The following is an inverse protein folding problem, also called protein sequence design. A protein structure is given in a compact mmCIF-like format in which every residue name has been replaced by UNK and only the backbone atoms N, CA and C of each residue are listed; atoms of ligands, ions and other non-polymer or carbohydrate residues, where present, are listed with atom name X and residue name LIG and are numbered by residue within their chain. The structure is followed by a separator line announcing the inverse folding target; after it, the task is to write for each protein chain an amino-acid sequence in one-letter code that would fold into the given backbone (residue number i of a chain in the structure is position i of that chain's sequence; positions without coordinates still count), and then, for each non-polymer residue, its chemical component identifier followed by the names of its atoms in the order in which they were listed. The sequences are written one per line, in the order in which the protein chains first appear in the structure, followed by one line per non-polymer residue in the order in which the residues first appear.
data_IF_227270220770
#
_entry.id   IF_227270220770
#
_cell.length_a   1.000
_cell.length_b   1.000
_cell.length_c   1.000
_cell.angle_alpha   90.00
_cell.angle_beta   90.00
_cell.angle_gamma   90.00
#
_symmetry.space_group_name_H-M   'P 1'
#
loop_
_entity.id
_entity.type
_entity.pdbx_description
1 polymer ?
#
# COMPACT_ATOMS: atom_id res chain seq x y z
N UNK A 1 9.78 15.96 -15.95
CA UNK A 1 9.07 15.06 -15.38
C UNK A 1 8.98 14.38 -13.97
N UNK A 2 7.99 15.10 -13.15
CA UNK A 2 8.58 14.45 -11.74
C UNK A 2 8.07 12.92 -11.51
N UNK A 3 8.94 12.52 -10.83
CA UNK A 3 9.22 10.78 -11.13
C UNK A 3 8.17 10.08 -9.59
N UNK A 4 7.43 11.25 -9.27
CA UNK A 4 6.72 10.99 -7.96
C UNK A 4 5.04 10.59 -8.15
N UNK A 5 4.67 10.08 -9.35
CA UNK A 5 3.68 9.58 -9.98
C UNK A 5 3.62 8.07 -10.23
N UNK A 6 4.74 7.24 -9.66
CA UNK A 6 4.93 6.11 -10.12
C UNK A 6 5.23 5.66 -8.38
N UNK A 7 5.38 4.36 -7.74
CA UNK A 7 5.34 3.96 -7.13
C UNK A 7 5.96 2.12 -7.54
N UNK A 8 6.87 2.01 -6.38
CA UNK A 8 7.38 -0.04 -6.85
C UNK A 8 6.08 -0.73 -6.28
N UNK A 9 5.88 -1.90 -6.53
CA UNK A 9 5.30 -2.73 -6.09
C UNK A 9 5.93 -3.86 -5.47
N UNK A 10 5.69 -4.10 -4.27
CA UNK A 10 6.14 -5.43 -3.39
C UNK A 10 5.25 -6.60 -3.52
N UNK A 11 6.33 -7.80 -3.60
CA UNK A 11 4.71 -9.02 -3.49
C UNK A 11 5.50 -9.48 -1.94
N UNK A 12 4.23 -9.66 -1.14
CA UNK A 12 4.61 -10.15 0.32
C UNK A 12 2.95 -11.28 0.40
N UNK A 13 3.52 -12.51 0.82
CA UNK A 13 2.41 -13.73 1.18
C UNK A 13 1.31 -13.60 -0.38
N UNK A 14 1.99 -13.10 -1.35
CA UNK A 14 0.62 -13.91 -2.89
C UNK A 14 0.22 -11.89 -2.61
N UNK A 15 0.20 -11.08 -1.99
CA UNK A 15 -0.27 -9.59 -2.08
C UNK A 15 0.60 -8.85 -2.69
N UNK A 16 0.28 -8.19 -3.67
CA UNK A 16 1.01 -7.07 -4.21
C UNK A 16 0.57 -6.01 -3.99
N UNK A 17 1.85 -4.94 -3.40
CA UNK A 17 1.81 -3.59 -2.30
C UNK A 17 2.62 -2.66 -2.84
N UNK A 18 1.95 -1.64 -2.95
CA UNK A 18 2.15 -0.44 -3.14
C UNK A 18 3.10 -0.06 -2.04
N UNK A 19 4.43 0.84 -2.53
CA UNK A 19 5.61 0.98 -1.52
C UNK A 19 5.91 2.33 -1.91
N UNK A 20 5.43 2.89 -0.95
CA UNK A 20 5.40 4.50 -0.73
C UNK A 20 6.56 4.80 0.01
N UNK A 21 7.21 6.32 0.03
CA UNK A 21 8.59 6.33 0.94
C UNK A 21 8.30 7.00 2.19
N UNK A 22 7.10 7.88 1.77
CA UNK A 22 6.39 8.58 2.56
C UNK A 22 5.37 9.18 2.21
N UNK A 23 4.72 9.92 3.28
CA UNK A 23 3.03 10.45 3.48
C UNK A 23 2.68 10.87 2.05
N UNK A 24 3.78 12.12 1.70
CA UNK A 24 3.87 13.09 0.49
C UNK A 24 3.75 12.02 -0.67
N UNK A 25 4.66 10.84 -1.05
CA UNK A 25 4.82 10.24 -2.12
C UNK A 25 3.18 9.34 -2.04
N UNK A 26 2.53 9.37 -1.26
CA UNK A 26 0.88 8.28 -1.19
C UNK A 26 -0.03 9.76 -2.34
N UNK A 27 0.22 10.51 -1.17
CA UNK A 27 -0.84 12.16 -1.95
C UNK A 27 -0.33 12.20 -3.19
N UNK A 28 0.95 12.48 -3.93
CA UNK A 28 1.33 12.50 -5.54
C UNK A 28 1.33 11.67 -6.23
N UNK A 29 1.10 10.31 -5.59
CA UNK A 29 0.55 9.06 -6.45
C UNK A 29 -0.81 8.92 -6.75
N UNK A 30 -1.53 9.36 -5.56
CA UNK A 30 -2.99 9.60 -5.98
C UNK A 30 -3.57 10.98 -6.74
N UNK A 31 -3.20 12.09 -6.47
CA UNK A 31 -3.61 12.81 -6.76
C UNK A 31 -2.49 13.82 -8.29
N UNK A 32 -1.70 12.41 -9.15
CA UNK A 32 -0.86 12.32 -10.29
C UNK A 32 -1.84 13.37 -11.47
N UNK A 33 -1.09 14.19 -11.93
CA UNK A 33 -1.63 14.86 -12.94
C UNK A 33 -3.00 16.36 -12.68
N UNK A 34 -2.94 16.65 -11.32
CA UNK A 34 -4.21 17.41 -10.86
C UNK A 34 -5.63 16.40 -10.59
N UNK A 35 -5.53 15.49 -10.93
CA UNK A 35 -6.96 14.45 -10.55
C UNK A 35 -6.56 13.34 -9.54
N UNK A 36 -7.61 13.48 -8.95
CA UNK A 36 -7.52 12.07 -7.93
C UNK A 36 -7.82 10.58 -8.61
N UNK A 37 -7.03 9.76 -8.69
CA UNK A 37 -7.34 8.45 -8.75
C UNK A 37 -8.49 7.49 -8.24
N UNK A 38 -9.19 7.05 -8.97
CA UNK A 38 -10.03 6.22 -8.33
C UNK A 38 -9.94 4.82 -8.03
N UNK A 39 -10.75 4.74 -7.27
CA UNK A 39 -10.27 3.13 -6.98
C UNK A 39 -10.79 2.89 -5.38
N UNK A 40 -10.60 1.72 -4.73
CA UNK A 40 -10.60 0.94 -3.46
C UNK A 40 -9.20 1.53 -3.15
N UNK A 41 -8.46 2.07 -1.85
CA UNK A 41 -7.67 1.83 -0.99
C UNK A 41 -8.21 1.13 0.00
N UNK A 42 -7.09 0.24 0.56
CA UNK A 42 -6.95 -0.68 1.26
C UNK A 42 -5.36 -0.57 2.07
N UNK A 43 -5.19 -0.16 3.45
CA UNK A 43 -4.29 0.11 4.38
C UNK A 43 -4.12 -1.62 5.01
N UNK A 44 -3.31 -1.84 4.70
CA UNK A 44 -2.54 -3.38 4.73
C UNK A 44 -1.96 -3.54 6.00
N UNK A 45 -2.37 -4.08 7.08
CA UNK A 45 -1.74 -4.62 8.56
C UNK A 45 -1.75 -5.70 8.46
N UNK A 46 -0.38 -6.17 9.74
CA UNK A 46 -0.83 -7.84 9.98
C UNK A 46 -1.68 -8.64 10.32
N UNK A 47 -2.52 -7.63 10.63
CA UNK A 47 -4.24 -8.76 11.21
C UNK A 47 -4.72 -9.38 9.36
N UNK A 48 -4.78 -8.10 8.71
CA UNK A 48 -5.55 -8.51 7.69
C UNK A 48 -4.54 -9.14 6.06
N UNK A 49 -3.09 -9.04 6.58
CA UNK A 49 -2.43 -10.16 6.29
C UNK A 49 -2.62 -11.93 6.26
N UNK A 50 -2.81 -11.87 7.77
CA UNK A 50 -3.08 -13.33 8.19
C UNK A 50 -4.49 -13.46 8.17
N UNK A 51 -5.92 -12.50 7.69
CA UNK A 51 -6.77 -12.78 7.48
C UNK A 51 -7.30 -13.50 6.20
N UNK A 52 -6.29 -13.02 5.31
CA UNK A 52 -6.24 -13.24 3.65
C UNK A 52 -5.59 -14.55 3.65
N UNK A 53 -4.83 -14.96 4.36
CA UNK A 53 -4.73 -16.43 4.07
C UNK A 53 -5.78 -17.56 4.57
N UNK A 54 -6.78 -17.10 5.67
CA UNK A 54 -7.48 -18.13 6.12
C UNK A 54 -8.74 -18.03 5.37
N UNK A 55 -9.15 -17.17 4.68
CA UNK A 55 -10.34 -16.66 4.47
C UNK A 55 -10.28 -16.06 2.75
N UNK A 56 -10.84 -16.65 1.82
CA UNK A 56 -10.87 -17.03 0.39
C UNK A 56 -11.87 -15.60 -0.25
N UNK A 57 -12.79 -15.29 0.35
CA UNK A 57 -14.01 -14.02 -0.14
C UNK A 57 -13.07 -12.75 0.34
N UNK A 58 -12.07 -13.09 1.83
CA UNK A 58 -11.43 -11.53 2.68
C UNK A 58 -10.11 -11.33 1.28
N UNK A 59 -9.58 -12.18 1.26
CA UNK A 59 -8.73 -12.54 -0.17
C UNK A 59 -9.02 -11.81 -1.42
N UNK A 60 -10.37 -12.22 -1.69
CA UNK A 60 -10.84 -12.29 -3.00
C UNK A 60 -11.16 -10.29 -3.25
N UNK A 61 -11.90 -10.06 -2.02
CA UNK A 61 -11.90 -8.38 -2.22
C UNK A 61 -11.05 -7.82 -1.90
N UNK A 62 -9.59 -7.80 -0.96
CA UNK A 62 -7.86 -7.22 -1.08
C UNK A 62 -7.86 -7.35 -2.18
N UNK A 63 -8.09 -8.37 -3.27
CA UNK A 63 -7.31 -8.64 -4.65
C UNK A 63 -8.18 -7.80 -5.56
N UNK A 64 -9.32 -7.41 -5.33
CA UNK A 64 -9.89 -6.42 -6.18
C UNK A 64 -9.42 -5.01 -6.04
N UNK A 65 -9.36 -4.53 -5.25
CA UNK A 65 -9.13 -3.20 -4.61
C UNK A 65 -7.77 -2.80 -5.55
N UNK A 66 -7.75 -1.37 -6.48
CA UNK A 66 -6.79 -1.18 -7.19
C UNK A 66 -5.81 -0.90 -6.31
N UNK A 67 -5.96 -0.19 -4.97
CA UNK A 67 -4.53 0.65 -4.26
C UNK A 67 -4.46 -0.30 -2.85
N UNK A 68 -3.33 -1.30 -2.88
CA UNK A 68 -3.30 -1.92 -1.76
C UNK A 68 -1.76 -2.01 -1.07
N UNK A 69 -1.88 -0.61 0.07
CA UNK A 69 -0.71 -0.34 0.63
C UNK A 69 -0.12 -0.81 2.02
N UNK A 70 1.55 -0.48 2.26
CA UNK A 70 1.72 -1.20 3.97
C UNK A 70 1.15 0.34 4.61
N UNK A 71 0.11 0.08 5.68
CA UNK A 71 0.22 0.76 6.78
C UNK A 71 0.97 -0.32 8.26
N UNK A 72 0.50 -1.48 8.55
CA UNK A 72 1.03 -2.21 10.07
C UNK A 72 3.06 -2.16 9.58
N UNK A 73 3.32 -1.19 10.90
CA UNK A 73 4.49 -1.47 10.87
C UNK A 73 5.68 -2.85 10.90
N UNK A 74 4.97 -4.00 10.85
CA UNK A 74 5.07 -5.11 10.57
C UNK A 74 5.37 -5.64 8.78
N UNK A 75 4.08 -5.16 8.77
CA UNK A 75 4.65 -5.47 6.66
C UNK A 75 5.32 -4.62 5.97
N UNK A 76 5.81 -3.03 6.94
CA UNK A 76 6.97 -2.50 6.14
C UNK A 76 7.91 -3.65 6.64
N UNK A 77 8.15 -3.58 8.06
CA UNK A 77 9.62 -4.55 8.30
C UNK A 77 9.75 -5.76 7.29
N UNK A 78 8.37 -6.80 7.08
CA UNK A 78 8.66 -7.72 6.46
C UNK A 78 9.10 -7.74 4.84
N UNK A 79 8.17 -6.50 4.06
CA UNK A 79 8.82 -5.91 2.91
C UNK A 79 10.52 -5.58 2.71
N UNK A 80 11.02 -4.61 3.58
CA UNK A 80 12.60 -4.36 3.80
C UNK A 80 13.21 -5.81 4.09
N UNK A 81 12.57 -6.87 4.90
CA UNK A 81 12.93 -7.75 5.07
C UNK A 81 13.37 -8.81 3.80
N UNK A 82 12.25 -9.01 2.90
CA UNK A 82 12.31 -9.37 1.76
C UNK A 82 13.04 -9.37 0.92
N UNK A 83 13.16 -7.06 0.59
CA UNK A 83 13.72 -6.68 -0.17
C UNK A 83 14.58 -5.40 0.45
N UNK A 84 15.43 -5.93 0.49
CA UNK A 84 16.58 -4.86 1.51
C UNK A 84 16.98 -3.50 1.17
N UNK A 85 16.61 -3.21 -0.51
CA UNK A 85 16.73 -2.05 -0.84
C UNK A 85 15.15 -1.30 -1.10
N UNK A 86 14.13 -1.92 -0.16
CA UNK A 86 13.27 -1.38 -0.90
C UNK A 86 12.86 0.07 0.22
N UNK A 87 12.89 1.12 -0.67
CA UNK A 87 12.51 2.63 0.04
C UNK A 87 10.90 2.52 0.49
N UNK A 88 9.93 1.89 1.58
CA UNK A 88 8.97 1.74 1.50
C UNK A 88 9.17 2.13 3.19
N UNK A 89 7.67 2.87 3.32
CA UNK A 89 7.41 3.63 4.96
C UNK A 89 6.14 3.04 4.89
N UNK A 90 5.40 3.32 6.41
CA UNK A 90 4.32 3.12 7.06
C UNK A 90 3.75 4.44 6.88
N UNK A 91 2.18 4.72 6.10
CA UNK A 91 1.44 5.17 5.59
C UNK A 91 0.07 4.96 6.32
N UNK A 92 -0.27 5.16 7.61
CA UNK A 92 -1.19 4.95 8.32
C UNK A 92 -2.91 5.35 7.59
N UNK A 93 -3.20 4.40 7.87
CA UNK A 93 -4.97 4.71 6.77
C UNK A 93 -5.71 5.40 7.28
N UNK A 94 -5.58 6.12 8.63
CA UNK A 94 -6.66 7.11 9.13
C UNK A 94 -5.54 8.41 8.75
N UNK A 95 -4.32 8.87 9.14
CA UNK A 95 -3.86 9.67 8.38
C UNK A 95 -3.78 9.93 6.55
N UNK A 96 -3.91 9.61 6.05
CA UNK A 96 -4.06 9.10 4.49
C UNK A 96 -5.47 9.70 4.29
N UNK A 97 -6.76 9.34 4.97
CA UNK A 97 -7.47 9.97 4.88
C UNK A 97 -8.03 11.29 5.40
N UNK A 98 -6.97 11.84 6.39
CA UNK A 98 -7.29 13.34 7.09
C UNK A 98 -6.60 14.22 5.39
N UNK A 99 -5.64 13.82 4.64
CA UNK A 99 -5.08 14.71 3.76
C UNK A 99 -5.52 14.56 2.90
N UNK A 100 -6.52 13.76 2.93
CA UNK A 100 -7.47 13.53 1.06
C UNK A 100 -8.81 14.52 1.25
#
# INVERSE_FOLDING_TARGET
MNNNTTAPTYTLRGLQLIGWRDMQHALDYLFADGQLKQGTLVAINAEKMLTIEDNAEVRELINAAEFKYADGISVVRSVRKKYPQAQVSRVAGADLWEEL
#
